data_IF_168916667845
#
_entry.id   IF_168916667845
#
_cell.length_a   1.000
_cell.length_b   1.000
_cell.length_c   1.000
_cell.angle_alpha   90.00
_cell.angle_beta   90.00
_cell.angle_gamma   90.00
#
_symmetry.space_group_name_H-M   'P 1'
#
loop_
_entity.id
_entity.type
_entity.pdbx_description
1 polymer ?
#
# COMPACT_ATOMS: atom_id res chain seq x y z
N UNK A 1 -16.47 1.45 1.41
CA UNK A 1 -16.24 0.73 0.14
C UNK A 1 -15.52 -0.79 0.46
N UNK A 2 -14.46 -0.47 1.05
CA UNK A 2 -13.58 -1.44 1.01
C UNK A 2 -14.22 -2.87 1.63
N UNK A 3 -14.67 -2.87 2.87
CA UNK A 3 -15.99 -3.47 3.26
C UNK A 3 -17.16 -4.85 2.64
N UNK A 4 -17.72 -3.26 1.62
CA UNK A 4 -18.23 -4.55 0.24
C UNK A 4 -17.47 -4.61 -0.41
N UNK A 5 -16.35 -4.73 -0.47
CA UNK A 5 -15.71 -5.58 -1.56
C UNK A 5 -15.16 -6.93 -0.81
N UNK A 6 -14.26 -6.79 0.17
CA UNK A 6 -14.45 -8.19 0.70
C UNK A 6 -15.55 -8.65 1.50
N UNK A 7 -16.38 -8.54 1.75
CA UNK A 7 -17.55 -9.05 1.38
C UNK A 7 -18.35 -9.96 0.12
N UNK A 8 -17.66 -8.75 -0.78
CA UNK A 8 -18.80 -9.67 -1.92
C UNK A 8 -17.73 -10.42 -2.79
N UNK A 9 -16.67 -11.05 -2.23
CA UNK A 9 -15.59 -11.61 -2.47
C UNK A 9 -15.59 -12.73 -1.13
N UNK A 10 -16.32 -12.85 -0.21
CA UNK A 10 -16.20 -13.90 1.13
C UNK A 10 -14.98 -13.94 1.61
N UNK A 11 -14.43 -12.48 1.74
CA UNK A 11 -13.52 -12.74 2.72
C UNK A 11 -13.68 -12.83 4.04
N UNK A 12 -12.80 -14.00 4.73
CA UNK A 12 -13.64 -14.09 5.97
C UNK A 12 -13.64 -13.09 7.18
N UNK A 13 -14.60 -12.67 7.66
CA UNK A 13 -14.90 -11.86 8.51
C UNK A 13 -14.39 -11.45 9.79
N UNK A 14 -13.73 -12.80 10.68
CA UNK A 14 -12.72 -12.94 11.67
C UNK A 14 -11.42 -12.53 11.71
N UNK A 15 -11.35 -12.04 10.15
CA UNK A 15 -9.66 -11.95 10.01
C UNK A 15 -9.55 -10.51 9.23
N UNK A 16 -10.65 -9.29 8.95
CA UNK A 16 -10.86 -8.03 8.98
C UNK A 16 -10.95 -7.37 9.97
N UNK A 17 -9.60 -6.58 10.17
CA UNK A 17 -9.32 -5.77 11.39
C UNK A 17 -9.63 -4.22 10.81
N UNK A 18 -10.27 -3.52 11.50
CA UNK A 18 -11.00 -1.85 11.06
C UNK A 18 -9.70 -0.98 12.68
N UNK A 19 -8.37 -0.43 11.60
CA UNK A 19 -7.85 0.52 12.51
C UNK A 19 -8.60 1.71 12.36
N UNK A 20 -8.76 2.41 13.09
CA UNK A 20 -9.59 3.52 13.05
C UNK A 20 -8.39 4.93 13.78
N UNK A 21 -9.07 5.66 14.20
CA UNK A 21 -7.87 6.69 14.75
C UNK A 21 -8.19 7.42 15.97
N UNK A 22 -9.45 7.27 16.67
CA UNK A 22 -10.06 7.82 17.75
C UNK A 22 -11.47 6.93 18.12
N UNK A 23 -11.48 6.78 19.52
CA UNK A 23 -13.03 6.35 20.32
C UNK A 23 -13.86 6.74 19.82
N UNK A 24 -14.33 8.20 19.36
CA UNK A 24 -15.02 8.84 18.58
C UNK A 24 -15.27 8.18 16.98
N UNK A 25 -14.34 7.66 16.46
CA UNK A 25 -14.02 6.68 15.03
C UNK A 25 -14.77 5.68 15.37
N UNK A 26 -14.62 4.98 16.61
CA UNK A 26 -14.60 3.63 16.95
C UNK A 26 -16.20 3.19 16.86
N UNK A 27 -16.81 4.16 17.85
CA UNK A 27 -18.22 4.75 18.40
C UNK A 27 -18.83 4.94 16.96
N UNK A 28 -18.46 6.07 16.13
CA UNK A 28 -19.36 5.81 15.04
C UNK A 28 -19.34 4.72 13.59
N UNK A 29 -18.04 4.17 13.95
CA UNK A 29 -18.26 2.61 12.94
C UNK A 29 -19.12 1.58 13.73
N UNK A 30 -19.16 1.78 15.01
CA UNK A 30 -20.11 0.44 15.39
C UNK A 30 -21.12 0.77 14.96
N UNK A 31 -21.80 2.49 14.90
CA UNK A 31 -23.09 2.65 14.96
C UNK A 31 -23.70 2.26 13.20
N UNK A 32 -22.79 2.75 12.15
CA UNK A 32 -22.53 2.90 10.97
C UNK A 32 -22.56 1.82 9.89
N UNK A 33 -21.62 0.84 10.33
CA UNK A 33 -21.55 -0.24 9.68
C UNK A 33 -21.24 -1.60 10.57
N UNK A 34 -22.17 -2.60 9.97
CA UNK A 34 -22.90 -3.64 9.91
C UNK A 34 -21.38 -4.64 10.56
N UNK A 35 -21.93 -5.49 11.78
CA UNK A 35 -20.63 -6.32 13.15
C UNK A 35 -20.51 -7.29 11.50
N UNK A 36 -21.47 -7.92 11.27
CA UNK A 36 -20.55 -8.86 10.12
C UNK A 36 -20.33 -8.69 9.07
N UNK A 37 -19.08 -7.32 8.70
CA UNK A 37 -18.81 -6.74 7.78
C UNK A 37 -17.35 -6.55 8.36
N UNK A 38 -16.94 -7.13 9.71
CA UNK A 38 -15.71 -6.97 10.07
C UNK A 38 -15.25 -7.98 11.50
N UNK A 39 -14.13 -8.20 12.24
CA UNK A 39 -13.64 -9.24 12.63
C UNK A 39 -13.63 -8.42 14.49
N UNK A 40 -13.04 -7.28 13.83
CA UNK A 40 -12.50 -6.18 15.18
C UNK A 40 -12.10 -4.31 14.73
N UNK A 41 -12.91 -3.88 16.00
CA UNK A 41 -12.39 -1.92 15.45
C UNK A 41 -11.16 -1.93 16.63
N UNK A 42 -10.19 -1.95 16.47
CA UNK A 42 -8.43 -1.49 17.12
C UNK A 42 -8.98 0.26 16.78
N UNK A 43 -8.59 0.96 18.19
CA UNK A 43 -8.25 2.12 18.45
C UNK A 43 -6.94 2.72 18.05
N UNK A 44 -6.62 3.17 16.54
CA UNK A 44 -5.19 3.35 16.05
C UNK A 44 -5.04 5.02 17.34
N UNK A 45 -4.50 5.53 15.52
CA UNK A 45 -3.75 6.65 16.12
C UNK A 45 -4.00 7.90 14.80
N UNK A 46 -3.93 9.17 15.06
CA UNK A 46 -4.59 9.88 13.87
C UNK A 46 -3.41 10.59 13.24
N UNK A 47 -3.95 10.64 11.80
CA UNK A 47 -2.28 10.87 10.76
C UNK A 47 -1.87 9.60 9.76
N UNK A 48 -1.71 9.50 8.55
CA UNK A 48 -1.54 8.40 8.01
C UNK A 48 -0.68 7.76 8.20
N UNK A 49 1.02 8.54 8.74
CA UNK A 49 1.84 7.58 8.87
C UNK A 49 1.73 6.95 10.00
N UNK A 50 1.37 8.23 11.18
CA UNK A 50 1.12 7.48 12.38
C UNK A 50 0.47 6.19 12.46
N UNK A 51 -0.47 6.50 11.80
CA UNK A 51 -1.19 5.06 11.45
C UNK A 51 -1.11 3.45 10.58
N UNK A 52 -0.07 3.94 10.01
CA UNK A 52 0.69 2.82 9.76
C UNK A 52 1.69 2.34 10.15
N UNK A 53 2.36 3.60 11.17
CA UNK A 53 3.62 3.00 12.20
C UNK A 53 2.71 1.89 13.64
N UNK A 54 1.55 2.76 13.91
CA UNK A 54 0.48 2.20 14.99
C UNK A 54 0.59 0.61 14.35
N UNK A 55 -0.09 0.14 13.15
CA UNK A 55 -0.43 -1.37 12.71
C UNK A 55 1.13 -2.35 12.80
N UNK A 56 1.57 -1.26 12.05
CA UNK A 56 3.35 -2.40 12.22
C UNK A 56 4.04 -2.77 13.55
N UNK A 57 3.51 -1.74 14.37
CA UNK A 57 3.89 -1.71 16.24
C UNK A 57 2.71 -2.46 16.86
N UNK A 58 1.67 -2.81 16.60
CA UNK A 58 0.77 -3.77 16.88
C UNK A 58 0.31 -5.06 16.40
N UNK A 59 0.93 -4.92 14.99
CA UNK A 59 0.87 -6.45 14.31
C UNK A 59 2.41 -7.14 15.12
N UNK A 60 2.62 -8.89 15.54
CA UNK A 60 3.56 -9.11 15.60
C UNK A 60 4.65 -9.14 14.80
N UNK A 61 5.94 -9.10 15.06
CA UNK A 61 6.96 -9.02 13.58
C UNK A 61 7.11 -10.38 13.08
N UNK A 62 7.30 -10.48 11.90
CA UNK A 62 7.09 -11.13 10.70
C UNK A 62 5.96 -11.71 10.11
N UNK A 63 5.12 -10.98 11.24
CA UNK A 63 3.32 -11.70 10.74
C UNK A 63 2.67 -11.27 9.43
N UNK A 64 2.33 -11.99 8.38
CA UNK A 64 1.75 -11.99 7.33
C UNK A 64 0.73 -11.00 6.98
N UNK A 65 0.49 -9.81 6.68
CA UNK A 65 -1.33 -9.33 6.65
C UNK A 65 -1.50 -8.71 5.46
N UNK A 66 -2.58 -8.10 4.92
CA UNK A 66 -3.11 -7.54 3.98
C UNK A 66 -3.34 -6.04 4.36
N UNK A 67 -2.92 -5.05 3.75
CA UNK A 67 -3.56 -3.87 3.67
C UNK A 67 -4.28 -3.13 3.25
N UNK A 68 -5.35 -2.77 3.27
CA UNK A 68 -6.77 -2.02 2.07
C UNK A 68 -6.35 -0.78 2.88
N UNK A 69 -6.70 0.22 2.47
CA UNK A 69 -7.20 1.20 2.43
C UNK A 69 -9.02 1.53 2.51
N UNK A 70 -9.60 2.51 2.72
CA UNK A 70 -11.17 2.49 3.09
C UNK A 70 -11.85 2.57 1.86
N UNK A 71 -11.26 3.13 1.15
CA UNK A 71 -12.10 3.95 -0.21
C UNK A 71 -11.67 2.74 -1.53
N UNK A 72 -11.07 1.16 -1.58
CA UNK A 72 -11.03 0.71 -2.37
C UNK A 72 -12.15 -0.01 -3.08
N UNK A 73 -12.59 0.15 -4.20
CA UNK A 73 -13.68 -0.23 -5.00
C UNK A 73 -13.39 -2.19 -5.10
N UNK A 74 -12.41 -1.98 -5.77
CA UNK A 74 -12.42 -3.04 -6.27
C UNK A 74 -11.15 -3.43 -6.51
N UNK A 75 -10.17 -5.42 -6.55
CA UNK A 75 -8.93 -5.74 -7.18
C UNK A 75 -9.68 -6.04 -8.51
N UNK A 76 -9.41 -5.08 -9.48
CA UNK A 76 -9.35 -5.94 -10.90
C UNK A 76 -8.73 -6.69 -11.12
N UNK A 77 -9.34 -8.38 -11.57
CA UNK A 77 -8.35 -9.53 -12.08
C UNK A 77 -8.22 -9.36 -14.02
N UNK A 78 -7.30 -9.70 -13.85
CA UNK A 78 -7.35 -10.91 -16.08
C UNK A 78 -8.28 -11.72 -15.27
N UNK A 79 -8.89 -11.91 -17.09
CA UNK A 79 -9.62 -13.03 -17.01
C UNK A 79 -9.08 -14.83 -16.65
N UNK A 80 -9.69 -15.03 -15.91
CA UNK A 80 -9.14 -16.57 -15.43
C UNK A 80 -8.53 -16.72 -13.92
N UNK A 81 -7.76 -15.65 -13.17
CA UNK A 81 -7.41 -14.65 -12.03
C UNK A 81 -8.50 -14.75 -11.39
N UNK A 82 -8.17 -15.35 -9.86
CA UNK A 82 -8.66 -14.28 -8.47
C UNK A 82 -8.23 -14.00 -7.79
N UNK A 83 -8.44 -13.30 -6.66
CA UNK A 83 -8.06 -12.74 -5.54
C UNK A 83 -6.89 -13.52 -4.68
N UNK A 84 -8.10 -14.48 -4.08
CA UNK A 84 -7.30 -15.78 -3.43
C UNK A 84 -6.33 -16.43 -4.08
N UNK A 85 -6.36 -16.47 -5.05
CA UNK A 85 -5.23 -17.17 -5.57
C UNK A 85 -3.74 -16.46 -5.46
N UNK A 86 -4.31 -15.41 -5.56
CA UNK A 86 -3.30 -14.17 -5.86
C UNK A 86 -2.60 -13.85 -4.04
N UNK A 87 -3.62 -13.85 -3.47
CA UNK A 87 -3.02 -14.06 -2.03
C UNK A 87 -2.17 -14.82 -1.65
N UNK A 88 -2.33 -16.39 -1.89
CA UNK A 88 -2.17 -17.40 -1.70
C UNK A 88 -0.71 -17.89 -2.32
N UNK A 89 -0.53 -17.32 -3.32
CA UNK A 89 0.87 -17.50 -4.16
C UNK A 89 1.50 -16.42 -3.43
N UNK A 90 1.23 -15.30 -3.32
CA UNK A 90 2.29 -14.03 -2.25
C UNK A 90 2.70 -14.58 -1.38
N UNK A 91 1.28 -15.06 -0.06
CA UNK A 91 2.03 -14.99 1.13
C UNK A 91 3.34 -16.42 1.19
N UNK A 92 2.79 -17.15 0.02
CA UNK A 92 3.90 -18.05 -0.13
C UNK A 92 4.93 -17.82 -0.73
N UNK A 93 5.06 -17.13 -1.59
CA UNK A 93 6.44 -16.42 -2.22
C UNK A 93 7.41 -15.48 -0.59
N UNK A 94 6.44 -14.31 -0.17
CA UNK A 94 6.63 -13.68 1.14
C UNK A 94 7.50 -15.21 2.25
N UNK A 95 7.02 -15.85 2.09
CA UNK A 95 7.25 -16.84 3.57
C UNK A 95 8.91 -17.55 2.46
N UNK A 96 8.86 -18.24 1.06
CA UNK A 96 9.91 -19.04 1.06
C UNK A 96 10.76 -18.26 0.00
N UNK A 97 10.90 -17.40 -0.33
CA UNK A 97 11.45 -16.26 -1.47
C UNK A 97 12.19 -15.06 -1.15
N UNK A 98 12.10 -14.86 0.90
CA UNK A 98 11.88 -13.55 0.86
C UNK A 98 11.51 -12.35 0.16
N UNK A 99 10.64 -12.24 -0.15
CA UNK A 99 10.16 -11.09 -0.40
C UNK A 99 9.19 -10.51 0.87
N UNK A 100 9.74 -9.01 0.99
CA UNK A 100 9.35 -8.56 2.43
C UNK A 100 7.39 -7.29 2.26
N UNK A 101 7.36 -7.16 0.89
CA UNK A 101 6.38 -6.68 -0.27
C UNK A 101 5.65 -7.16 -1.18
N UNK A 102 4.11 -7.21 -1.12
CA UNK A 102 3.72 -7.63 -2.39
C UNK A 102 2.38 -6.88 -3.01
N UNK A 103 1.93 -6.38 -4.07
CA UNK A 103 1.27 -5.74 -4.54
C UNK A 103 0.26 -5.88 -6.18
N UNK A 104 -0.02 -5.04 -6.32
CA UNK A 104 -0.60 -5.52 -7.72
C UNK A 104 -0.33 -3.96 -8.54
N UNK A 105 -0.81 -4.25 -9.90
CA UNK A 105 -0.61 -2.56 -10.39
C UNK A 105 -1.10 -1.47 -9.75
N UNK A 106 -1.08 -0.09 -9.70
CA UNK A 106 -1.40 0.94 -8.77
C UNK A 106 -2.46 1.44 -9.73
N UNK A 107 -3.54 0.53 -10.75
CA UNK A 107 -4.25 1.12 -11.81
C UNK A 107 -5.39 0.01 -11.79
N UNK A 108 -6.42 0.18 -12.53
CA UNK A 108 -7.59 -1.04 -12.69
C UNK A 108 -7.56 -0.97 -14.65
N UNK A 109 -6.44 -0.58 -14.94
CA UNK A 109 -6.93 -0.48 -16.62
C UNK A 109 -6.57 -2.08 -17.16
N UNK A 110 -7.44 -2.72 -17.04
CA UNK A 110 -7.13 -4.12 -18.02
C UNK A 110 -6.09 -4.32 -19.31
N UNK A 111 -5.89 -3.51 -20.22
CA UNK A 111 -5.49 -3.48 -21.35
C UNK A 111 -3.84 -3.13 -20.97
N UNK A 112 -3.55 -2.90 -19.72
CA UNK A 112 -1.79 -3.02 -18.93
C UNK A 112 -1.92 -4.38 -18.59
N UNK A 113 -2.83 -5.43 -17.95
CA UNK A 113 -2.35 -6.68 -17.37
C UNK A 113 -1.70 -7.29 -18.28
N UNK A 114 -0.98 -8.69 -17.60
CA UNK A 114 -0.14 -9.03 -18.26
C UNK A 114 0.02 -10.67 -17.12
N UNK A 115 0.25 -11.83 -18.03
CA UNK A 115 0.46 -13.02 -17.09
C UNK A 115 1.85 -12.46 -15.96
N UNK A 116 1.42 -13.33 -15.24
CA UNK A 116 2.82 -13.01 -14.22
C UNK A 116 3.09 -11.98 -13.16
N UNK A 117 4.49 -12.04 -12.81
CA UNK A 117 4.48 -11.02 -11.37
C UNK A 117 6.26 -10.29 -12.26
N UNK A 118 6.67 -9.11 -11.29
CA UNK A 118 7.93 -8.72 -11.77
C UNK A 118 8.52 -9.02 -10.06
N UNK A 119 9.75 -8.66 -10.08
CA UNK A 119 10.55 -8.49 -8.57
C UNK A 119 11.50 -7.80 -8.76
N UNK A 120 11.73 -6.96 -9.41
CA UNK A 120 12.61 -6.00 -9.50
C UNK A 120 11.80 -4.41 -8.65
N UNK A 121 12.37 -3.64 -8.29
CA UNK A 121 12.09 -2.17 -7.65
C UNK A 121 10.98 -1.53 -8.66
N UNK A 122 9.40 -1.55 -8.08
CA UNK A 122 8.19 -0.89 -8.43
C UNK A 122 7.37 -0.67 -7.57
N UNK A 123 7.05 0.70 -7.94
CA UNK A 123 5.76 1.48 -6.52
C UNK A 123 4.95 0.40 -6.21
N UNK A 124 4.73 0.51 -4.81
CA UNK A 124 3.80 -0.25 -4.44
C UNK A 124 2.81 0.76 -3.93
N UNK A 125 2.18 0.53 -4.28
CA UNK A 125 0.73 1.95 -4.05
C UNK A 125 -0.01 1.76 -2.59
N UNK A 126 -0.18 2.88 -1.32
CA UNK A 126 -0.37 2.48 -0.68
C UNK A 126 -2.21 1.84 -0.18
N UNK A 127 -2.81 2.05 -1.29
CA UNK A 127 -4.10 1.61 -1.13
C UNK A 127 -4.21 -0.13 -1.04
N UNK A 128 -3.14 -0.73 -1.55
CA UNK A 128 -3.45 -2.42 -0.97
C UNK A 128 -2.03 -2.67 -1.29
N UNK A 129 -1.95 -3.38 -0.55
CA UNK A 129 -0.31 -4.69 -0.48
C UNK A 129 -0.66 -5.58 0.76
N UNK A 130 0.48 -6.64 0.57
CA UNK A 130 1.20 -8.17 1.07
C UNK A 130 1.70 -7.69 1.83
N UNK A 131 2.24 -8.07 3.00
CA UNK A 131 3.46 -7.33 3.80
C UNK A 131 3.68 -8.44 4.64
N UNK A 132 5.12 -8.49 4.76
CA UNK A 132 5.48 -9.20 6.14
C UNK A 132 5.94 -8.22 6.74
N UNK A 133 5.52 -8.15 8.54
CA UNK A 133 5.92 -7.07 9.03
C UNK A 133 6.80 -7.32 9.42
N UNK A 134 7.58 -5.83 9.82
CA UNK A 134 9.08 -5.49 10.09
C UNK A 134 8.75 -4.57 11.05
N UNK A 135 9.31 -4.51 12.75
CA UNK A 135 9.49 -3.13 13.02
C UNK A 135 10.23 -2.43 13.46
N UNK A 136 11.19 -3.12 12.58
CA UNK A 136 12.56 -2.41 11.96
C UNK A 136 12.43 -1.29 10.71
N UNK A 137 10.81 -1.60 9.94
CA UNK A 137 10.69 -0.29 8.65
C UNK A 137 9.69 0.12 9.35
N UNK A 138 9.92 1.56 10.28
CA UNK A 138 8.23 2.26 10.71
C UNK A 138 8.94 3.62 9.92
N UNK A 139 8.16 3.86 9.58
CA UNK A 139 8.15 5.28 8.31
C UNK A 139 8.29 6.33 9.34
N UNK A 140 9.20 7.29 8.82
CA UNK A 140 9.67 8.45 9.68
C UNK A 140 8.78 9.37 9.44
N UNK A 141 8.56 10.05 11.17
CA UNK A 141 7.56 11.19 11.14
C UNK A 141 7.51 12.59 11.28
N UNK A 142 8.84 12.69 9.19
CA UNK A 142 8.72 13.75 9.30
C UNK A 142 7.66 14.27 8.15
N UNK A 143 7.18 15.74 8.69
CA UNK A 143 6.00 16.41 8.06
C UNK A 143 5.92 16.20 6.85
N UNK A 144 6.89 16.17 6.26
CA UNK A 144 7.33 15.92 4.37
C UNK A 144 6.33 14.71 3.99
N UNK A 145 6.72 13.67 4.48
CA UNK A 145 6.26 12.11 4.02
C UNK A 145 5.16 12.21 4.97
N UNK A 146 4.76 12.92 5.98
CA UNK A 146 3.65 12.38 6.65
C UNK A 146 2.04 12.30 5.39
N UNK A 147 2.02 13.07 5.16
CA UNK A 147 1.08 13.60 4.12
C UNK A 147 1.37 13.55 2.51
N UNK A 148 2.54 12.91 2.33
CA UNK A 148 2.38 12.62 0.77
C UNK A 148 3.84 11.92 0.61
N UNK A 149 3.97 10.82 -0.81
CA UNK A 149 4.15 9.99 -0.91
C UNK A 149 5.07 9.03 0.04
N UNK A 150 4.04 8.30 1.04
CA UNK A 150 4.37 7.34 1.73
C UNK A 150 4.34 6.42 1.68
N UNK A 151 3.84 5.65 0.89
CA UNK A 151 3.94 4.77 0.07
C UNK A 151 5.55 4.04 -1.21
N UNK A 152 5.74 5.34 -1.64
CA UNK A 152 7.15 5.28 -2.09
C UNK A 152 8.41 5.04 -1.04
N UNK A 153 7.98 5.58 -0.14
CA UNK A 153 9.17 5.62 1.14
C UNK A 153 9.07 3.71 1.46
N UNK A 154 8.06 3.82 1.99
CA UNK A 154 8.02 2.19 2.37
C UNK A 154 8.31 1.08 1.22
N UNK A 155 7.98 1.09 -0.04
CA UNK A 155 8.83 0.51 -1.05
C UNK A 155 9.84 0.38 -1.15
N UNK A 156 10.81 1.64 -1.47
CA UNK A 156 12.16 1.66 -0.63
C UNK A 156 13.04 1.30 0.13
N UNK A 157 12.34 1.40 1.85
CA UNK A 157 12.89 0.75 2.57
C UNK A 157 12.62 -0.90 2.71
N UNK A 158 11.44 -1.10 2.07
CA UNK A 158 11.24 -2.99 1.62
C UNK A 158 12.13 -3.63 0.82
N UNK A 159 12.79 -2.67 0.02
CA UNK A 159 13.32 -3.01 -1.69
C UNK A 159 14.75 -2.87 -1.09
N UNK A 160 15.08 -2.38 -0.36
CA UNK A 160 16.59 -1.79 1.02
C UNK A 160 17.25 -3.19 1.26
N UNK A 161 16.00 -3.59 2.20
CA UNK A 161 15.80 -4.29 3.16
C UNK A 161 15.71 -6.16 2.17
N UNK A 162 15.09 -6.31 1.59
CA UNK A 162 14.78 -7.67 0.96
C UNK A 162 15.28 -7.64 -1.00
N UNK A 163 15.65 -6.28 -1.56
CA UNK A 163 16.08 -6.71 -2.23
C UNK A 163 15.27 -7.05 -3.41
N UNK A 164 13.76 -7.06 -3.70
CA UNK A 164 12.85 -7.53 -4.10
C UNK A 164 11.55 -6.86 -3.91
N UNK A 165 10.17 -6.15 -4.89
CA UNK A 165 9.26 -6.15 -4.73
C UNK A 165 8.42 -6.93 -5.66
N UNK A 166 7.49 -7.76 -5.09
CA UNK A 166 6.72 -9.01 -5.83
C UNK A 166 5.21 -7.53 -6.45
N UNK A 167 5.62 -7.57 -7.43
CA UNK A 167 4.54 -6.89 -7.91
C UNK A 167 3.47 -8.22 -9.47
N UNK A 168 2.33 -8.31 -8.99
CA UNK A 168 1.51 -9.33 -10.05
C UNK A 168 1.04 -8.30 -11.26
N UNK A 169 1.21 -8.93 -12.12
CA UNK A 169 0.75 -7.96 -13.22
C UNK A 169 -0.56 -7.84 -13.69
N UNK A 170 -1.23 -9.12 -13.34
CA UNK A 170 -3.09 -9.60 -14.35
C UNK A 170 -3.73 -8.71 -13.22
N UNK A 171 -3.20 -8.15 -11.97
CA UNK A 171 -4.38 -7.68 -11.50
C UNK A 171 -3.90 -6.19 -11.01
N UNK A 172 -5.17 -5.22 -11.09
CA UNK A 172 -4.90 -3.59 -10.48
C UNK A 172 -6.09 -3.37 -9.34
N UNK A 173 -5.38 -2.47 -8.50
CA UNK A 173 -6.02 -1.66 -7.55
C UNK A 173 -7.12 -0.83 -8.22
N UNK A 174 -8.39 -0.47 -7.76
CA UNK A 174 -9.58 0.81 -7.95
C UNK A 174 -10.19 1.10 -6.80
N UNK A 175 -9.60 2.35 -6.76
CA UNK A 175 -10.07 3.66 -5.69
C UNK A 175 -11.00 4.69 -6.28
N UNK A 176 -11.72 5.09 -5.33
CA UNK A 176 -12.28 6.16 -5.07
C UNK A 176 -11.69 7.68 -5.04
N UNK A 177 -11.07 8.03 -6.20
CA UNK A 177 -10.69 9.41 -6.36
C UNK A 177 -10.87 9.97 -6.29
N UNK A 178 -11.22 11.17 -5.03
CA UNK A 178 -11.38 12.36 -4.90
C UNK A 178 -12.76 11.99 -3.93
N UNK A 179 -12.94 11.49 -2.64
CA UNK A 179 -14.19 11.45 -1.57
C UNK A 179 -14.40 13.06 -1.15
N UNK A 180 -14.74 13.82 -1.79
CA UNK A 180 -14.74 15.10 -1.25
C UNK A 180 -14.88 15.13 0.88
N UNK A 181 -15.54 14.14 1.18
CA UNK A 181 -15.43 14.02 2.76
C UNK A 181 -14.35 13.33 3.31
N UNK A 182 -13.39 13.04 2.42
CA UNK A 182 -12.35 12.47 3.52
C UNK A 182 -11.06 12.26 2.46
N UNK A 183 -9.73 12.54 3.24
CA UNK A 183 -8.50 12.25 2.52
C UNK A 183 -7.52 13.02 2.66
N UNK A 184 -6.18 13.18 2.10
CA UNK A 184 -5.38 14.58 2.52
C UNK A 184 -5.72 15.63 2.20
N UNK A 185 -5.78 16.55 2.39
CA UNK A 185 -6.09 18.27 2.54
C UNK A 185 -5.42 18.49 1.12
N UNK A 186 -6.60 18.81 0.52
CA UNK A 186 -6.24 19.62 -1.02
C UNK A 186 -5.30 20.45 -1.08
N UNK A 187 -5.39 21.73 -0.30
CA UNK A 187 -5.13 22.90 0.14
C UNK A 187 -3.03 22.54 0.32
N UNK A 188 -2.47 23.55 -0.30
CA UNK A 188 -1.04 22.97 -0.56
C UNK A 188 -0.22 21.59 -0.76
N UNK A 189 -1.51 20.58 -1.67
CA UNK A 189 -0.97 18.92 -1.62
C UNK A 189 0.08 19.57 -2.90
N UNK A 190 0.26 19.80 -4.25
CA UNK A 190 1.01 20.03 -4.83
C UNK A 190 2.46 20.42 -4.20
N UNK A 191 2.83 21.16 -3.48
CA UNK A 191 3.94 21.67 -2.46
C UNK A 191 4.72 21.02 -1.87
N UNK A 192 3.26 20.09 -1.14
CA UNK A 192 4.00 18.69 -0.37
C UNK A 192 4.27 17.44 -1.02
N UNK A 193 3.52 17.51 -2.10
CA UNK A 193 4.28 16.35 -3.45
C UNK A 193 5.41 16.49 -4.11
N UNK A 194 5.81 17.97 -4.41
CA UNK A 194 6.55 18.37 -4.97
C UNK A 194 7.81 18.41 -3.86
N UNK A 195 7.36 18.91 -2.33
CA UNK A 195 8.94 18.38 -1.37
C UNK A 195 9.03 17.31 -1.42
N UNK A 196 8.58 16.07 -0.94
CA UNK A 196 8.26 15.09 -0.59
C UNK A 196 9.01 14.04 -2.01
N UNK A 197 8.89 14.45 -2.55
CA UNK A 197 9.82 13.96 -4.16
C UNK A 197 11.17 14.81 -3.93
N UNK A 198 11.25 15.57 -3.68
CA UNK A 198 13.21 16.38 -3.48
C UNK A 198 13.32 15.68 -2.53
N UNK A 199 12.68 14.96 -1.48
CA UNK A 199 13.50 14.36 -0.47
C UNK A 199 13.98 13.26 -0.54
N UNK A 200 13.18 12.21 -1.38
CA UNK A 200 12.83 11.05 -2.01
C UNK A 200 14.55 10.69 -2.75
N UNK A 201 14.55 12.21 -3.71
CA UNK A 201 15.81 12.05 -4.74
C UNK A 201 16.70 12.43 -3.54
N UNK A 202 16.67 13.16 -2.77
CA UNK A 202 18.00 13.46 -1.52
C UNK A 202 18.11 12.36 -0.74
N UNK A 203 17.53 11.62 -0.16
CA UNK A 203 17.50 10.44 0.38
C UNK A 203 17.78 9.10 -0.33
N UNK A 204 17.23 8.80 -1.44
CA UNK A 204 17.38 7.81 -1.87
C UNK A 204 18.47 8.07 -3.81
N UNK A 205 19.27 8.48 -3.75
CA UNK A 205 19.32 9.00 -5.11
C UNK A 205 19.88 8.31 -6.06
N UNK A 206 20.70 6.54 -5.38
CA UNK A 206 20.22 5.14 -6.54
C UNK A 206 19.16 4.81 -6.78
N UNK A 207 18.17 5.06 -6.53
CA UNK A 207 17.06 4.59 -6.37
C UNK A 207 15.27 5.00 -7.24
N UNK A 208 15.81 6.80 -7.03
CA UNK A 208 14.82 7.68 -7.27
C UNK A 208 15.38 8.59 -8.22
N UNK A 209 14.27 8.92 -9.33
CA UNK A 209 14.85 10.00 -10.12
C UNK A 209 13.60 10.52 -10.59
N UNK A 210 13.86 12.24 -10.55
CA UNK A 210 12.87 13.34 -10.51
C UNK A 210 12.01 12.52 -12.03
N UNK A 211 10.88 12.62 -11.80
CA UNK A 211 9.52 12.65 -13.15
C UNK A 211 8.27 13.38 -12.99
N UNK A 212 8.15 13.86 -13.98
CA UNK A 212 6.53 14.90 -14.24
C UNK A 212 5.45 14.68 -14.84
N UNK A 213 4.70 14.23 -14.69
CA UNK A 213 3.35 13.57 -14.63
C UNK A 213 3.14 14.22 -15.81
N UNK A 214 2.55 13.90 -17.19
CA UNK A 214 2.10 14.61 -18.10
C UNK A 214 1.14 15.60 -18.05
N UNK A 215 0.33 15.84 -16.58
CA UNK A 215 -0.69 16.84 -15.80
C UNK A 215 0.57 18.12 -15.42
N UNK A 216 1.77 17.97 -15.35
CA UNK A 216 2.59 18.69 -14.50
C UNK A 216 2.56 18.77 -13.67
N UNK A 217 2.28 17.53 -12.50
CA UNK A 217 1.96 16.97 -11.33
C UNK A 217 3.59 16.77 -10.75
N UNK A 218 4.47 17.14 -9.98
CA UNK A 218 5.30 16.26 -9.27
C UNK A 218 5.13 14.77 -8.82
N UNK A 219 6.35 14.27 -9.45
CA UNK A 219 6.65 12.90 -9.15
C UNK A 219 7.88 12.25 -9.62
N UNK A 220 7.67 11.19 -8.91
CA UNK A 220 9.13 10.31 -8.66
C UNK A 220 9.55 9.10 -9.81
N UNK A 221 9.91 8.72 -10.77
CA UNK A 221 10.53 7.39 -11.29
C UNK A 221 11.67 6.47 -9.86
N UNK A 222 10.50 5.51 -9.49
CA UNK A 222 11.11 4.45 -9.28
C UNK A 222 12.25 3.19 -9.82
N UNK A 223 13.66 3.78 -9.93
CA UNK A 223 14.66 2.94 -10.75
C UNK A 223 15.47 2.31 -10.26
N UNK A 224 16.39 1.09 -10.74
CA UNK A 224 16.61 0.22 -10.31
C UNK A 224 17.83 -0.66 -11.72
N UNK A 225 18.94 -0.47 -11.82
CA UNK A 225 20.15 -1.11 -12.77
C UNK A 225 20.45 -2.20 -11.60
N UNK A 226 20.01 -3.58 -11.97
CA UNK A 226 20.83 -4.31 -10.94
C UNK A 226 22.33 -4.28 -12.25
N UNK A 227 23.46 -3.74 -11.54
CA UNK A 227 24.71 -3.90 -12.55
C UNK A 227 24.80 -5.41 -12.12
N UNK A 228 25.30 -5.76 -13.48
CA UNK A 228 25.66 -7.45 -13.60
C UNK A 228 26.33 -7.85 -12.47
N UNK A 229 26.08 -8.67 -11.64
CA UNK A 229 26.68 -9.47 -10.64
C UNK A 229 27.58 -9.94 -12.00
N UNK A 230 28.63 -9.52 -11.88
CA UNK A 230 29.56 -10.17 -12.36
C UNK A 230 30.32 -11.71 -11.74
N UNK A 231 29.51 -12.59 -12.49
CA UNK A 231 29.71 -14.48 -12.21
C UNK A 231 31.08 -14.12 -12.09
#
# INVERSE_FOLDING_TARGET
MTLRYLFSIRYPQDKILLFVASDEQAALYRQHVPEHLYGQIVVGVLGLVNQRNFITKWLGPDEIFISFDDDVQTIKMMEGFNIYWLIADAITKIKTHDYGLASVLPNSDGRRFKTGFTSHLAHVIGSFYICRNNHSLLLDNDPVIQEAKEDYYRTLQYFIIYGRILRYRGAGVQTVYRNPLGGIEAKGRRERDAAACADLIRRYPKFVKHCEKKSGWPDVLLWWRARNADV
#
